data_IF_181654022584
#
_entry.id   IF_181654022584
#
_cell.length_a   1.000
_cell.length_b   1.000
_cell.length_c   1.000
_cell.angle_alpha   90.00
_cell.angle_beta   90.00
_cell.angle_gamma   90.00
#
_symmetry.space_group_name_H-M   'P 1'
#
loop_
_entity.id
_entity.type
_entity.pdbx_description
1 polymer ?
#
# COMPACT_ATOMS: atom_id res chain seq x y z
N UNK A 1 -45.54 14.41 -40.93
CA UNK A 1 -44.34 14.50 -41.02
C UNK A 1 -43.85 15.46 -40.23
N UNK A 2 -44.37 16.33 -39.05
CA UNK A 2 -43.50 17.31 -38.45
C UNK A 2 -42.95 16.82 -36.72
N UNK A 3 -43.38 15.63 -36.73
CA UNK A 3 -42.91 15.12 -35.18
C UNK A 3 -41.79 14.33 -35.19
N UNK A 4 -41.42 13.73 -36.19
CA UNK A 4 -40.09 12.70 -36.53
C UNK A 4 -39.20 13.98 -36.19
N UNK A 5 -38.84 15.34 -36.69
CA UNK A 5 -37.74 15.87 -36.46
C UNK A 5 -37.69 16.87 -35.36
N UNK A 6 -38.85 16.62 -34.27
CA UNK A 6 -38.95 16.96 -32.82
C UNK A 6 -38.33 16.09 -31.86
N UNK A 7 -38.71 14.28 -31.93
CA UNK A 7 -37.92 13.17 -31.71
C UNK A 7 -36.18 13.40 -31.97
N UNK A 8 -35.62 13.41 -32.61
CA UNK A 8 -34.58 13.56 -33.23
C UNK A 8 -33.30 14.88 -32.40
N UNK A 9 -34.21 15.54 -32.04
CA UNK A 9 -33.60 16.59 -31.21
C UNK A 9 -33.36 16.55 -30.23
N UNK A 10 -34.28 15.69 -29.42
CA UNK A 10 -33.92 15.30 -28.05
C UNK A 10 -33.21 14.13 -27.30
N UNK A 11 -32.79 13.41 -28.52
CA UNK A 11 -31.92 12.11 -28.66
C UNK A 11 -30.45 12.32 -28.89
N UNK A 12 -30.35 13.79 -29.43
CA UNK A 12 -28.22 14.25 -29.80
C UNK A 12 -28.12 14.46 -28.31
N UNK A 13 -28.79 14.98 -27.36
CA UNK A 13 -28.08 15.30 -26.12
C UNK A 13 -27.57 14.50 -25.23
N UNK A 14 -27.55 13.32 -25.32
CA UNK A 14 -27.96 12.03 -24.53
C UNK A 14 -26.42 11.25 -24.67
N UNK A 15 -25.59 11.50 -25.75
CA UNK A 15 -24.47 10.86 -26.34
C UNK A 15 -23.49 11.37 -25.68
N UNK A 16 -23.33 12.36 -24.78
CA UNK A 16 -22.13 13.15 -23.88
C UNK A 16 -22.28 13.09 -22.88
N UNK A 17 -22.16 11.54 -22.63
CA UNK A 17 -21.28 11.23 -21.15
C UNK A 17 -20.38 10.46 -21.43
N UNK A 18 -19.31 10.44 -22.38
CA UNK A 18 -18.07 9.76 -23.05
C UNK A 18 -17.02 10.56 -22.30
N UNK A 19 -16.65 10.98 -21.02
CA UNK A 19 -15.92 11.74 -20.24
C UNK A 19 -16.22 11.69 -19.10
N UNK A 20 -16.58 11.38 -17.99
CA UNK A 20 -16.73 11.54 -16.59
C UNK A 20 -16.52 9.94 -16.39
N UNK A 21 -15.52 8.95 -16.90
CA UNK A 21 -14.70 7.84 -16.03
C UNK A 21 -13.98 8.96 -14.67
N UNK A 22 -15.28 9.71 -13.27
CA UNK A 22 -14.47 9.89 -11.87
C UNK A 22 -13.69 7.87 -12.15
N UNK A 23 -12.31 8.37 -12.50
CA UNK A 23 -11.27 7.98 -11.97
C UNK A 23 -11.62 7.80 -10.74
N UNK A 24 -12.25 6.57 -9.94
CA UNK A 24 -12.48 6.41 -8.30
C UNK A 24 -10.93 5.92 -7.57
N UNK A 25 -10.12 6.66 -7.24
CA UNK A 25 -9.66 6.58 -6.23
C UNK A 25 -7.90 5.58 -6.72
N UNK A 26 -7.46 6.42 -7.49
CA UNK A 26 -6.20 6.56 -7.56
C UNK A 26 -5.55 7.28 -6.27
N UNK A 27 -5.00 6.52 -5.04
CA UNK A 27 -5.34 7.09 -3.80
C UNK A 27 -4.09 8.47 -3.98
N UNK A 28 -4.68 9.63 -3.47
CA UNK A 28 -4.15 10.44 -3.80
C UNK A 28 -2.44 9.98 -3.06
N UNK A 29 -1.07 11.01 -3.39
CA UNK A 29 -0.23 10.59 -3.23
C UNK A 29 0.04 11.07 -1.41
N UNK A 30 -0.81 10.82 -0.61
CA UNK A 30 -0.50 11.26 0.72
C UNK A 30 -1.38 9.90 1.68
N UNK A 31 -2.12 8.78 0.52
CA UNK A 31 -3.22 8.13 1.61
C UNK A 31 -2.30 7.08 1.46
N UNK A 32 -1.31 6.82 0.82
CA UNK A 32 -0.06 5.81 1.25
C UNK A 32 0.65 5.80 3.10
N UNK A 33 0.28 7.28 3.26
CA UNK A 33 0.98 6.77 5.05
C UNK A 33 -0.01 7.31 5.82
N UNK A 34 -1.29 7.38 5.51
CA UNK A 34 -2.31 7.30 6.87
C UNK A 34 -3.04 6.03 6.55
N UNK A 35 -3.73 5.67 7.68
CA UNK A 35 -5.03 4.82 8.06
C UNK A 35 -6.28 5.38 8.70
N UNK A 36 -7.38 4.65 8.69
CA UNK A 36 -8.61 5.15 9.57
C UNK A 36 -8.30 3.77 10.83
N UNK A 37 -8.77 4.13 12.00
CA UNK A 37 -9.01 3.23 13.02
C UNK A 37 -10.02 2.54 13.09
N UNK A 38 -9.90 1.33 13.60
CA UNK A 38 -11.51 0.64 13.42
C UNK A 38 -12.22 1.34 14.68
N UNK A 39 -12.01 1.67 15.72
CA UNK A 39 -13.03 1.96 16.64
C UNK A 39 -13.70 3.39 16.50
N UNK A 40 -13.06 4.69 16.33
CA UNK A 40 -13.88 5.61 16.21
C UNK A 40 -13.30 6.44 14.69
N UNK A 41 -13.11 5.96 13.65
CA UNK A 41 -12.89 5.82 12.09
C UNK A 41 -11.82 7.58 12.22
N UNK A 42 -11.12 7.49 12.98
CA UNK A 42 -9.80 8.26 13.21
C UNK A 42 -9.03 8.37 12.11
N UNK A 43 -8.12 9.99 11.46
CA UNK A 43 -6.82 9.20 10.65
C UNK A 43 -5.64 9.63 11.41
N UNK A 44 -4.90 7.85 11.54
CA UNK A 44 -3.53 8.43 12.16
C UNK A 44 -2.44 7.73 11.23
N UNK A 45 -1.52 8.39 11.46
CA UNK A 45 -0.20 7.98 10.65
C UNK A 45 0.03 6.59 10.76
N UNK A 46 0.24 5.97 9.26
CA UNK A 46 0.74 5.01 9.47
C UNK A 46 2.61 5.15 10.49
N UNK A 47 3.33 3.55 10.60
CA UNK A 47 4.38 3.83 10.90
C UNK A 47 5.52 3.02 9.31
N UNK A 48 6.41 4.08 9.86
CA UNK A 48 7.18 4.01 8.59
C UNK A 48 8.42 2.64 8.34
N UNK A 49 8.69 2.50 7.10
CA UNK A 49 9.50 1.22 7.04
C UNK A 49 10.33 1.26 7.69
N UNK A 50 11.00 -0.12 8.58
CA UNK A 50 11.93 -0.46 9.88
C UNK A 50 11.27 -0.22 10.74
N UNK A 51 9.72 0.01 11.19
CA UNK A 51 9.12 0.25 12.33
C UNK A 51 8.03 -0.78 12.27
N UNK A 52 7.47 -0.79 13.69
CA UNK A 52 6.18 -1.49 13.58
C UNK A 52 4.90 -1.16 15.12
N UNK A 53 3.65 -1.17 14.61
CA UNK A 53 2.88 -0.08 15.46
C UNK A 53 2.85 -1.36 16.78
N UNK A 54 3.14 0.58 18.12
CA UNK A 54 2.99 -0.54 19.40
C UNK A 54 1.78 0.20 20.31
N UNK A 55 1.61 1.32 19.61
CA UNK A 55 0.01 2.55 19.70
C UNK A 55 -0.44 3.15 18.75
N UNK A 56 -1.85 2.56 18.49
CA UNK A 56 -2.63 3.20 18.02
C UNK A 56 -2.62 4.78 17.94
N UNK A 57 -3.10 5.86 17.24
CA UNK A 57 -3.58 6.98 17.62
C UNK A 57 -4.80 7.15 18.09
N UNK A 58 -5.01 8.17 19.42
CA UNK A 58 -6.34 8.52 19.67
C UNK A 58 -6.74 9.71 18.92
N UNK A 59 -6.51 10.39 18.16
CA UNK A 59 -7.09 11.38 17.30
C UNK A 59 -5.62 11.93 16.62
N UNK A 60 -6.00 12.71 15.27
CA UNK A 60 -5.11 13.41 14.35
C UNK A 60 -4.02 13.80 14.83
N UNK A 61 -4.52 14.59 16.31
CA UNK A 61 -2.93 15.75 16.58
C UNK A 61 -1.99 14.64 17.91
N UNK A 62 -2.40 13.57 17.73
CA UNK A 62 -1.80 12.48 18.36
C UNK A 62 -0.92 11.74 17.71
N UNK A 63 0.40 11.15 17.82
CA UNK A 63 1.30 10.73 16.94
C UNK A 63 1.00 9.23 17.19
N UNK A 64 0.56 7.74 16.36
CA UNK A 64 0.63 6.72 16.04
C UNK A 64 2.53 6.37 16.81
N UNK A 65 2.51 5.41 18.05
CA UNK A 65 3.42 5.10 18.49
C UNK A 65 4.40 3.71 17.53
N UNK A 66 5.56 3.95 16.67
CA UNK A 66 5.89 2.94 16.45
C UNK A 66 7.18 2.94 17.22
N UNK A 67 8.45 1.10 17.27
CA UNK A 67 9.27 1.19 17.12
C UNK A 67 9.93 0.26 16.17
N UNK A 68 11.47 0.34 16.44
CA UNK A 68 12.29 -0.35 15.11
C UNK A 68 11.80 -2.16 15.20
N UNK A 69 11.58 -2.45 14.39
CA UNK A 69 11.62 -3.79 13.94
C UNK A 69 12.68 -4.55 15.05
N UNK A 70 12.25 -5.92 15.62
CA UNK A 70 13.49 -6.81 16.28
C UNK A 70 14.51 -7.37 15.28
N UNK A 71 15.32 -8.26 16.08
CA UNK A 71 16.22 -8.70 15.16
C UNK A 71 15.65 -9.46 14.17
N UNK A 72 15.77 -9.72 12.84
CA UNK A 72 15.74 -11.14 11.70
C UNK A 72 14.55 -10.57 11.20
N UNK A 73 14.07 -9.21 11.44
CA UNK A 73 12.99 -8.75 10.63
C UNK A 73 12.57 -7.69 10.55
N UNK A 74 11.42 -7.62 9.31
CA UNK A 74 11.67 -6.21 8.41
C UNK A 74 10.05 -5.86 8.21
N UNK A 75 9.75 -4.80 7.69
CA UNK A 75 9.24 -3.55 7.42
C UNK A 75 9.35 -2.53 6.05
N UNK A 76 9.15 -3.29 4.98
CA UNK A 76 9.76 -2.24 3.34
C UNK A 76 8.18 -1.19 3.76
N UNK A 77 7.49 -1.01 3.85
CA UNK A 77 5.87 0.14 3.63
C UNK A 77 5.89 0.62 4.20
N UNK A 78 4.84 1.83 4.70
CA UNK A 78 4.52 2.38 5.55
C UNK A 78 3.04 1.64 5.56
N UNK A 79 2.95 1.42 6.98
CA UNK A 79 1.91 0.09 7.48
C UNK A 79 1.19 0.80 8.65
N UNK A 80 0.56 -0.35 9.14
CA UNK A 80 -0.38 -0.18 10.46
C UNK A 80 0.14 -1.63 11.27
N UNK A 81 0.78 -2.50 10.79
CA UNK A 81 0.79 -3.83 11.83
C UNK A 81 1.64 -3.70 13.03
N UNK A 82 0.97 -4.40 13.79
CA UNK A 82 1.69 -4.46 15.09
C UNK A 82 2.45 -5.67 15.29
N UNK A 83 3.10 -6.05 14.13
CA UNK A 83 4.37 -6.99 13.79
C UNK A 83 5.26 -6.67 12.72
N UNK A 84 6.12 -7.29 12.38
CA UNK A 84 7.86 -6.73 11.15
C UNK A 84 7.10 -8.23 10.69
N UNK A 85 7.71 -8.37 9.40
CA UNK A 85 7.46 -9.68 8.82
C UNK A 85 8.88 -10.14 8.81
N UNK A 86 9.30 -11.48 9.17
CA UNK A 86 10.44 -12.46 9.54
C UNK A 86 11.01 -12.31 8.24
N UNK A 87 12.75 -12.62 8.52
CA UNK A 87 13.43 -12.85 7.69
C UNK A 87 13.63 -13.92 6.88
N UNK A 88 13.72 -14.45 5.97
CA UNK A 88 14.58 -16.41 5.89
C UNK A 88 15.75 -16.30 6.22
N UNK A 89 15.71 -16.95 7.46
CA UNK A 89 17.13 -17.50 7.81
C UNK A 89 18.80 -17.77 6.99
N UNK A 90 18.31 -18.20 5.67
CA UNK A 90 19.58 -18.48 4.66
C UNK A 90 19.42 -18.41 3.23
N UNK A 91 20.18 -18.56 2.10
CA UNK A 91 19.15 -18.67 0.77
C UNK A 91 20.12 -19.93 1.03
N UNK A 92 19.26 -20.76 0.24
CA UNK A 92 19.74 -22.42 0.29
C UNK A 92 20.50 -22.45 -0.38
N UNK A 93 21.80 -23.06 -0.29
CA UNK A 93 22.61 -23.47 -1.28
C UNK A 93 22.78 -24.80 -2.04
N UNK A 94 22.23 -25.37 -1.32
CA UNK A 94 21.53 -26.71 -2.35
C UNK A 94 20.49 -26.83 -3.22
N UNK A 95 19.75 -25.55 -3.27
CA UNK A 95 18.97 -25.42 -4.58
C UNK A 95 19.69 -24.07 -5.32
N UNK A 96 21.30 -24.02 -5.07
CA UNK A 96 21.73 -22.86 -6.23
C UNK A 96 21.51 -21.27 -6.09
N UNK A 97 21.15 -20.93 -4.50
CA UNK A 97 20.62 -19.83 -4.23
C UNK A 97 21.88 -18.82 -3.52
N UNK A 98 21.70 -17.59 -3.69
CA UNK A 98 23.27 -16.46 -3.46
C UNK A 98 21.81 -15.39 -2.48
N UNK A 99 22.59 -15.19 -1.88
CA UNK A 99 21.95 -13.56 -0.80
C UNK A 99 22.90 -12.67 -1.68
N UNK A 100 21.80 -11.69 -2.69
CA UNK A 100 21.88 -10.80 -3.27
C UNK A 100 21.26 -9.59 -2.62
N UNK A 101 20.67 -9.70 -1.78
CA UNK A 101 20.16 -8.47 -0.75
C UNK A 101 20.25 -9.15 1.02
N UNK A 102 21.06 -8.37 1.70
CA UNK A 102 20.81 -8.74 2.93
C UNK A 102 19.48 -7.89 3.61
N UNK A 103 18.80 -9.17 4.59
CA UNK A 103 17.99 -8.60 5.41
C UNK A 103 18.14 -7.58 6.58
N UNK A 104 17.37 -6.15 6.35
CA UNK A 104 17.89 -5.76 7.48
C UNK A 104 16.58 -4.96 8.34
N UNK A 105 16.21 -3.73 8.91
CA UNK A 105 14.70 -3.57 9.43
C UNK A 105 13.93 -3.33 8.51
N UNK A 106 14.72 -2.91 7.39
CA UNK A 106 13.81 -2.02 6.44
C UNK A 106 13.74 -2.94 5.29
N UNK A 107 14.34 -3.90 4.60
CA UNK A 107 14.83 -4.81 3.74
C UNK A 107 14.91 -6.19 3.82
N UNK A 108 13.80 -7.00 3.14
CA UNK A 108 13.58 -8.66 3.06
C UNK A 108 15.19 -8.93 2.41
N UNK A 109 15.45 -10.14 3.06
CA UNK A 109 17.02 -10.84 2.37
C UNK A 109 15.73 -11.32 1.12
N UNK A 110 16.68 -11.12 0.18
CA UNK A 110 16.74 -11.61 -1.73
C UNK A 110 17.46 -12.91 -1.67
N UNK A 111 17.45 -13.73 -2.44
CA UNK A 111 17.62 -14.67 -2.86
C UNK A 111 17.63 -14.71 -4.53
N UNK A 112 18.37 -15.19 -4.48
CA UNK A 112 18.66 -15.51 -6.36
C UNK A 112 19.56 -16.28 -7.03
N UNK A 113 19.22 -17.32 -7.91
CA UNK A 113 20.07 -18.23 -8.87
C UNK A 113 21.76 -18.28 -8.76
N UNK A 114 22.31 -18.80 -8.77
CA UNK A 114 24.06 -18.46 -8.44
C UNK A 114 24.41 -19.13 -10.13
N UNK A 115 25.00 -17.56 -10.42
CA UNK A 115 25.28 -17.59 -12.15
C UNK A 115 25.56 -19.19 -12.35
N UNK A 116 25.01 -19.21 -13.52
CA UNK A 116 24.85 -20.52 -14.44
C UNK A 116 23.79 -21.87 -13.84
N UNK A 117 23.00 -21.56 -13.13
CA UNK A 117 21.85 -22.47 -12.50
C UNK A 117 20.44 -21.64 -13.25
#
# INVERSE_FOLDING_TARGET
MAYIWLVILLTVTESWQAANMQATVIGSPQEDKYFYTTDNNTRCKKCPPGTRLVKQCTSLTHDTKCISCEADKYMETWHSSKTCRACTTKCSREHNLVEVQKCTNRTARICDCQAGY
#
